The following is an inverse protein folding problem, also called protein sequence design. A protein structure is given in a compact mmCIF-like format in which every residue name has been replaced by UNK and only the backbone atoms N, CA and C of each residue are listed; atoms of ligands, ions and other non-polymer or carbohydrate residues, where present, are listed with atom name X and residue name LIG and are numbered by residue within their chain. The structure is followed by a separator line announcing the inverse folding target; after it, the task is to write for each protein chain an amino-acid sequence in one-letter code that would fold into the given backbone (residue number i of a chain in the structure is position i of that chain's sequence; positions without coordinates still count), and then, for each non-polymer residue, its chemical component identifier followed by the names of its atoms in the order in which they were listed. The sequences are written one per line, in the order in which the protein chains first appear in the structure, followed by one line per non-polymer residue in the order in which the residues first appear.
data_IF_988283177939
#
_entry.id   IF_988283177939
#
_cell.length_a   1.000
_cell.length_b   1.000
_cell.length_c   1.000
_cell.angle_alpha   90.00
_cell.angle_beta   90.00
_cell.angle_gamma   90.00
#
_symmetry.space_group_name_H-M   'P 1'
#
loop_
_entity.id
_entity.type
_entity.pdbx_description
1 polymer ?
#
# COMPACT_ATOMS: atom_id res chain seq x y z
N UNK A 1 -13.23 -10.86 0.85
CA UNK A 1 -14.32 -9.54 0.55
C UNK A 1 -15.33 -9.57 1.75
N UNK A 2 -16.51 -10.36 1.26
CA UNK A 2 -17.81 -10.11 1.98
C UNK A 2 -17.44 -10.43 3.48
N UNK A 3 -16.73 -11.16 4.17
CA UNK A 3 -16.20 -11.52 5.66
C UNK A 3 -15.74 -9.88 6.41
N UNK A 4 -14.74 -9.63 5.48
CA UNK A 4 -13.76 -8.25 5.87
C UNK A 4 -14.76 -6.81 5.65
N UNK A 5 -15.45 -6.56 4.94
CA UNK A 5 -17.06 -6.04 4.70
C UNK A 5 -17.60 -6.21 5.89
N UNK A 6 -18.48 -7.33 6.19
CA UNK A 6 -18.94 -7.47 7.49
C UNK A 6 -18.41 -7.53 8.74
N UNK A 7 -17.32 -7.28 8.73
CA UNK A 7 -16.56 -6.69 10.28
C UNK A 7 -17.03 -5.94 10.22
N UNK A 8 -17.07 -4.70 9.72
CA UNK A 8 -17.54 -3.31 9.71
C UNK A 8 -18.83 -2.49 8.81
N UNK A 9 -19.70 -3.32 8.65
CA UNK A 9 -20.82 -2.84 7.94
C UNK A 9 -21.35 -1.62 8.52
N UNK A 10 -21.18 -1.05 9.94
CA UNK A 10 -21.43 0.26 10.35
C UNK A 10 -21.06 1.20 9.58
N UNK A 11 -19.25 1.08 9.52
CA UNK A 11 -18.71 2.44 8.78
C UNK A 11 -18.99 2.26 7.47
N UNK A 12 -19.42 1.47 7.08
CA UNK A 12 -19.71 0.99 5.45
C UNK A 12 -20.99 2.29 5.24
N UNK A 13 -22.28 2.18 5.77
CA UNK A 13 -23.32 2.93 5.85
C UNK A 13 -22.96 4.25 5.94
N UNK A 14 -22.00 4.61 6.96
CA UNK A 14 -21.63 5.64 7.52
C UNK A 14 -20.83 6.35 6.75
N UNK A 15 -20.10 5.83 5.90
CA UNK A 15 -18.81 6.22 4.47
C UNK A 15 -20.07 6.65 3.38
N UNK A 16 -20.84 5.83 3.55
CA UNK A 16 -22.57 6.07 2.44
C UNK A 16 -23.04 7.71 2.90
N UNK A 17 -22.93 7.47 4.18
CA UNK A 17 -24.16 8.49 4.36
C UNK A 17 -23.35 10.06 4.30
N UNK A 18 -21.73 9.99 4.48
CA UNK A 18 -20.99 10.87 4.19
C UNK A 18 -21.26 11.75 3.00
N UNK A 19 -20.98 10.44 1.80
CA UNK A 19 -20.54 10.65 0.85
C UNK A 19 -22.05 11.59 0.12
N UNK A 20 -23.21 10.58 0.48
CA UNK A 20 -24.40 11.43 0.25
C UNK A 20 -24.59 13.48 0.75
N UNK A 21 -24.22 13.02 2.13
CA UNK A 21 -24.42 14.44 2.51
C UNK A 21 -22.91 15.41 2.04
N UNK A 22 -22.13 14.85 1.68
CA UNK A 22 -21.25 15.46 0.62
C UNK A 22 -21.52 16.05 -0.71
N UNK A 23 -22.53 15.09 -1.53
CA UNK A 23 -23.18 15.55 -2.63
C UNK A 23 -24.25 16.39 -2.42
N UNK A 24 -24.75 16.52 -1.45
CA UNK A 24 -25.85 17.39 -1.06
C UNK A 24 -25.26 18.73 -0.40
N UNK A 25 -24.02 18.89 0.23
CA UNK A 25 -23.21 20.08 0.24
C UNK A 25 -22.80 20.55 -1.03
N UNK A 26 -21.84 19.31 -2.16
CA UNK A 26 -22.06 20.12 -3.90
C UNK A 26 -22.33 20.72 -4.02
N UNK A 27 -24.03 20.31 -4.08
CA UNK A 27 -25.00 21.39 -4.66
C UNK A 27 -25.37 22.38 -4.13
N UNK A 28 -25.35 22.43 -2.50
CA UNK A 28 -25.94 23.04 -1.91
C UNK A 28 -24.81 24.76 -1.50
N UNK A 29 -23.29 24.33 -1.46
CA UNK A 29 -22.48 25.50 -1.44
C UNK A 29 -21.45 24.71 -1.78
N UNK A 30 -20.68 24.86 -3.16
CA UNK A 30 -19.91 24.34 -3.89
C UNK A 30 -18.90 24.88 -3.36
N UNK A 31 -18.09 26.19 -2.73
CA UNK A 31 -16.99 26.45 -2.57
C UNK A 31 -16.65 25.73 -1.15
N UNK A 32 -17.72 25.61 -0.28
CA UNK A 32 -17.19 24.76 1.08
C UNK A 32 -17.63 23.29 0.71
N UNK A 33 -17.81 22.80 -0.06
CA UNK A 33 -17.72 21.38 -0.43
C UNK A 33 -16.16 21.27 -0.95
N UNK A 34 -15.37 21.83 -1.87
CA UNK A 34 -13.93 21.83 -2.27
C UNK A 34 -13.44 21.68 -1.65
N UNK A 35 -13.36 22.74 -0.31
CA UNK A 35 -12.59 23.15 0.85
C UNK A 35 -12.32 21.79 1.81
N UNK A 36 -13.63 21.07 1.51
CA UNK A 36 -13.21 19.70 2.24
C UNK A 36 -12.77 19.06 2.05
N UNK A 37 -12.59 18.81 0.44
CA UNK A 37 -11.85 17.27 -0.16
C UNK A 37 -10.48 17.08 0.59
N UNK A 38 -10.32 16.34 0.78
CA UNK A 38 -8.90 15.64 1.51
C UNK A 38 -8.22 14.76 0.95
N UNK A 39 -7.06 14.40 0.91
CA UNK A 39 -6.58 12.85 0.79
C UNK A 39 -7.46 11.87 1.62
N UNK A 40 -7.43 11.88 2.60
CA UNK A 40 -8.33 10.82 3.63
C UNK A 40 -9.78 11.26 2.97
N UNK A 41 -10.28 12.23 2.93
CA UNK A 41 -12.12 12.15 1.99
C UNK A 41 -11.86 10.96 0.77
N UNK A 42 -10.49 11.54 0.27
CA UNK A 42 -10.75 10.87 -1.24
C UNK A 42 -10.65 9.21 -1.11
N UNK A 43 -9.60 8.90 -0.05
CA UNK A 43 -9.33 7.59 0.23
C UNK A 43 -10.74 6.91 0.76
N UNK A 44 -11.04 7.48 1.63
CA UNK A 44 -12.58 6.69 2.34
C UNK A 44 -13.66 6.68 1.28
N UNK A 45 -13.67 7.70 0.16
CA UNK A 45 -14.68 7.76 -0.66
C UNK A 45 -14.39 6.88 -2.25
N UNK A 46 -13.19 6.69 -2.63
CA UNK A 46 -12.70 5.60 -3.45
C UNK A 46 -13.08 4.42 -2.95
N UNK A 47 -12.57 3.87 -2.06
CA UNK A 47 -12.92 2.54 -1.58
C UNK A 47 -14.74 1.96 -0.56
N UNK A 48 -15.17 3.35 -0.84
CA UNK A 48 -16.44 2.72 -0.44
C UNK A 48 -17.11 3.15 -1.72
N UNK A 49 -16.83 3.54 -2.96
CA UNK A 49 -17.37 3.63 -4.21
C UNK A 49 -17.15 1.86 -4.68
N UNK A 50 -15.75 1.67 -5.15
CA UNK A 50 -15.51 0.61 -4.98
C UNK A 50 -15.53 -1.04 -4.98
N UNK A 51 -16.32 -0.97 -3.52
CA UNK A 51 -17.11 -2.24 -3.15
C UNK A 51 -18.55 -2.39 -3.34
N UNK A 52 -19.01 -0.86 -3.69
CA UNK A 52 -20.38 -1.35 -4.81
C UNK A 52 -19.81 -1.81 -6.60
N UNK A 53 -19.10 -1.11 -6.64
CA UNK A 53 -18.50 -1.27 -8.43
C UNK A 53 -18.20 -2.39 -8.94
N UNK A 54 -17.13 -3.56 -7.70
CA UNK A 54 -16.30 -4.30 -7.75
C UNK A 54 -17.12 -5.62 -8.23
N UNK A 55 -18.25 -6.18 -7.90
CA UNK A 55 -18.86 -7.08 -8.22
C UNK A 55 -19.70 -6.71 -9.84
N UNK A 56 -19.96 -5.78 -10.25
CA UNK A 56 -20.15 -5.30 -11.35
C UNK A 56 -18.82 -5.34 -12.05
N UNK A 57 -17.49 -4.81 -11.80
CA UNK A 57 -16.46 -4.54 -12.27
C UNK A 57 -15.82 -6.17 -12.91
N UNK A 58 -16.30 -7.08 -11.77
CA UNK A 58 -15.86 -8.30 -12.09
C UNK A 58 -16.69 -8.97 -12.91
N UNK A 59 -17.41 -8.52 -13.07
CA UNK A 59 -18.69 -9.31 -13.95
C UNK A 59 -18.47 -8.99 -15.69
N UNK A 60 -18.47 -7.65 -15.79
CA UNK A 60 -17.87 -7.08 -16.89
C UNK A 60 -16.23 -7.47 -17.34
N UNK A 61 -15.20 -7.66 -16.47
CA UNK A 61 -13.95 -8.06 -16.99
C UNK A 61 -14.10 -9.36 -16.91
N UNK A 62 -14.56 -10.38 -16.34
CA UNK A 62 -14.28 -11.97 -16.36
C UNK A 62 -13.83 -12.07 -17.53
N UNK A 63 -14.76 -12.17 -18.72
CA UNK A 63 -13.72 -12.88 -19.83
C UNK A 63 -12.23 -12.38 -19.90
N UNK A 64 -12.08 -11.36 -19.65
CA UNK A 64 -9.96 -10.80 -19.24
C UNK A 64 -9.36 -11.34 -18.40
N UNK A 65 -9.72 -11.45 -17.24
CA UNK A 65 -9.35 -11.76 -16.14
C UNK A 65 -8.99 -13.39 -15.77
N UNK A 66 -9.28 -14.36 -17.36
CA UNK A 66 -8.69 -15.38 -17.49
C UNK A 66 -7.22 -16.00 -16.65
N UNK A 67 -6.21 -14.94 -16.08
CA UNK A 67 -5.38 -15.43 -15.34
C UNK A 67 -5.78 -15.52 -14.12
N UNK A 68 -6.69 -15.08 -13.45
CA UNK A 68 -7.32 -15.41 -12.14
C UNK A 68 -8.51 -16.45 -11.90
N UNK A 69 -8.79 -17.00 -13.41
CA UNK A 69 -9.90 -18.31 -12.70
C UNK A 69 -9.27 -19.48 -13.21
N UNK A 70 -8.05 -19.82 -13.04
CA UNK A 70 -7.47 -20.89 -12.52
C UNK A 70 -7.74 -21.00 -10.85
N UNK A 71 -7.60 -22.57 -10.61
CA UNK A 71 -8.62 -22.67 -9.28
C UNK A 71 -7.66 -22.20 -8.76
N UNK A 72 -8.79 -21.61 -7.16
CA UNK A 72 -7.99 -20.76 -6.76
C UNK A 72 -6.60 -21.19 -5.85
N UNK A 73 -5.73 -20.90 -6.13
CA UNK A 73 -3.95 -21.54 -5.91
C UNK A 73 -3.69 -20.00 -5.03
N UNK A 74 -2.71 -20.48 -4.32
CA UNK A 74 -1.84 -19.44 -3.22
C UNK A 74 -1.50 -18.56 -3.41
N UNK A 75 -1.09 -18.38 -4.26
CA UNK A 75 -0.49 -16.99 -5.51
C UNK A 75 -1.99 -16.08 -5.71
N UNK A 76 -3.05 -16.60 -6.49
CA UNK A 76 -4.32 -15.91 -6.78
C UNK A 76 -4.98 -15.24 -5.43
N UNK A 77 -5.11 -16.00 -4.32
CA UNK A 77 -5.91 -15.80 -2.93
C UNK A 77 -4.30 -14.68 -2.43
N UNK A 78 -3.33 -14.41 -2.35
CA UNK A 78 -2.50 -13.78 -1.76
C UNK A 78 -2.77 -12.24 -2.93
N UNK A 79 -2.59 -12.38 -3.52
CA UNK A 79 -2.44 -11.08 -4.86
C UNK A 79 -4.05 -10.30 -4.39
N UNK A 80 -4.66 -11.27 -4.31
CA UNK A 80 -5.98 -10.81 -3.85
C UNK A 80 -6.46 -10.37 -2.73
N UNK A 81 -5.76 -10.77 -1.49
CA UNK A 81 -5.46 -9.95 -0.04
C UNK A 81 -4.77 -9.07 -0.48
N UNK A 82 -3.51 -8.69 -1.07
CA UNK A 82 -2.87 -7.51 -1.15
C UNK A 82 -3.29 -6.38 -1.95
N UNK A 83 -4.16 -6.67 -2.79
CA UNK A 83 -4.82 -5.67 -3.85
C UNK A 83 -6.46 -5.05 -2.46
N UNK A 84 -6.87 -5.97 -2.06
CA UNK A 84 -8.04 -6.14 -1.10
C UNK A 84 -7.49 -5.30 -0.16
N UNK A 85 -6.26 -5.34 0.84
CA UNK A 85 -5.58 -4.16 1.51
C UNK A 85 -5.36 -3.00 1.03
N UNK A 86 -4.68 -2.72 -0.45
CA UNK A 86 -4.52 -1.76 -1.05
C UNK A 86 -5.99 -1.09 -1.08
N UNK A 87 -6.62 -1.69 -1.81
CA UNK A 87 -7.92 -0.50 -2.21
C UNK A 87 -8.46 -0.67 -1.01
N UNK A 88 -8.87 -0.89 0.28
CA UNK A 88 -10.32 -1.55 1.01
C UNK A 88 -9.97 -0.67 2.42
N UNK A 89 -8.21 -1.08 3.14
CA UNK A 89 -7.59 -0.26 4.39
C UNK A 89 -8.51 0.84 4.97
N UNK A 90 -8.76 1.61 4.45
CA UNK A 90 -9.78 2.52 5.28
C UNK A 90 -11.10 1.82 6.09
N UNK A 91 -11.56 1.12 5.46
CA UNK A 91 -12.85 0.09 5.36
C UNK A 91 -12.50 -1.20 6.36
N UNK A 92 -11.18 -1.51 6.31
CA UNK A 92 -11.12 -3.08 7.24
C UNK A 92 -10.33 -2.48 8.13
N UNK A 93 -9.70 -1.39 8.79
CA UNK A 93 -8.29 -1.22 9.59
C UNK A 93 -9.65 -0.47 10.65
N UNK A 94 -9.48 -1.14 12.18
CA UNK A 94 -10.18 -1.08 13.34
C UNK A 94 -9.39 0.72 13.63
N UNK A 95 -7.92 1.56 13.28
CA UNK A 95 -7.33 2.42 13.75
C UNK A 95 -6.87 3.16 12.64
N UNK A 96 -6.52 4.46 12.91
CA UNK A 96 -5.78 5.13 11.73
C UNK A 96 -4.14 4.71 11.93
N UNK A 97 -3.43 4.19 10.87
CA UNK A 97 -1.91 3.77 11.25
C UNK A 97 -1.11 4.30 12.03
N UNK A 98 -1.52 5.73 12.46
CA UNK A 98 -0.78 6.66 13.44
C UNK A 98 -1.31 7.12 14.22
N UNK A 99 -2.42 6.44 14.85
CA UNK A 99 -2.65 7.04 16.09
C UNK A 99 -2.47 6.13 17.48
N UNK A 100 -1.91 7.26 18.20
CA UNK A 100 -1.22 6.94 19.10
C UNK A 100 -1.54 7.69 20.83
N UNK A 101 -2.28 7.55 21.47
CA UNK A 101 -2.59 8.30 22.84
C UNK A 101 -2.12 6.95 24.00
N UNK A 102 -1.90 7.44 25.44
CA UNK A 102 -1.56 6.93 26.32
C UNK A 102 -0.91 5.68 26.09
N UNK A 103 0.17 6.41 26.56
CA UNK A 103 1.52 5.31 26.00
C UNK A 103 1.58 4.21 27.41
N UNK A 104 1.48 4.87 28.55
CA UNK A 104 1.79 3.96 29.80
C UNK A 104 0.89 3.17 29.69
N UNK A 105 -0.27 2.57 28.95
CA UNK A 105 -0.83 1.75 28.84
C UNK A 105 -0.84 1.00 27.38
N UNK A 106 -0.84 1.88 26.54
CA UNK A 106 -1.08 1.03 25.05
C UNK A 106 0.58 0.52 24.29
N UNK A 107 1.78 1.21 25.03
CA UNK A 107 3.06 0.77 24.62
C UNK A 107 3.62 -0.55 24.59
N UNK A 108 3.72 -1.24 23.53
CA UNK A 108 3.97 -2.41 23.44
C UNK A 108 3.18 -3.45 24.04
N UNK A 109 2.15 -3.19 23.51
CA UNK A 109 1.27 -4.25 24.37
C UNK A 109 1.78 -5.86 23.11
N UNK A 110 1.58 -7.26 23.64
CA UNK A 110 1.76 -8.25 22.97
C UNK A 110 0.32 -8.31 22.29
N UNK A 111 0.31 -9.42 21.14
CA UNK A 111 -0.59 -9.71 20.51
C UNK A 111 -1.77 -10.52 21.28
N UNK A 112 -3.17 -9.82 21.02
CA UNK A 112 -4.69 -10.19 21.31
C UNK A 112 -4.42 -9.34 23.08
N UNK A 113 -3.58 -8.34 23.01
CA UNK A 113 -3.75 -7.34 24.47
C UNK A 113 -5.16 -6.93 24.63
N UNK A 114 -5.56 -6.51 25.29
CA UNK A 114 -6.96 -5.46 25.35
C UNK A 114 -6.93 -4.66 26.27
N UNK A 115 -7.47 -3.17 26.18
CA UNK A 115 -7.50 -2.52 26.66
C UNK A 115 -9.46 -1.15 27.05
N UNK A 116 -9.24 -1.01 28.25
CA UNK A 116 -10.56 -0.54 27.70
C UNK A 116 -10.46 1.14 27.35
N UNK A 117 -10.96 1.41 26.79
CA UNK A 117 -11.44 2.46 26.31
C UNK A 117 -12.47 3.31 26.86
N UNK A 118 -12.46 4.82 27.91
CA UNK A 118 -13.11 5.06 28.63
C UNK A 118 -13.45 6.81 28.06
N UNK A 119 -14.83 7.27 27.26
CA UNK A 119 -15.41 7.89 26.72
C UNK A 119 -15.53 9.40 27.76
N UNK A 120 -14.93 10.35 26.83
CA UNK A 120 -15.19 11.78 27.17
C UNK A 120 -16.45 12.56 27.26
N UNK A 121 -17.38 13.02 28.36
CA UNK A 121 -17.75 13.82 27.94
C UNK A 121 -17.73 14.98 26.87
N UNK A 122 -18.84 15.43 26.07
CA UNK A 122 -18.50 16.25 24.92
C UNK A 122 -19.64 17.03 24.52
N UNK A 123 -19.60 18.29 24.21
CA UNK A 123 -20.66 18.87 23.88
C UNK A 123 -20.83 18.21 22.56
N UNK A 124 -22.08 17.97 22.56
CA UNK A 124 -23.08 17.33 21.28
C UNK A 124 -23.72 18.40 20.64
N UNK A 125 -22.87 19.26 19.97
CA UNK A 125 -23.61 20.38 19.22
C UNK A 125 -24.02 19.83 17.97
N UNK A 126 -25.63 19.85 18.23
CA UNK A 126 -25.80 19.47 17.64
C UNK A 126 -26.15 20.11 15.42
N UNK A 127 -25.75 19.55 14.80
CA UNK A 127 -25.83 20.69 13.26
C UNK A 127 -26.56 21.34 13.41
N UNK A 128 -26.35 22.38 13.49
CA UNK A 128 -27.41 24.00 12.66
C UNK A 128 -27.24 23.81 11.14
N UNK A 129 -26.27 23.36 10.35
CA UNK A 129 -26.16 23.57 8.92
C UNK A 129 -26.03 22.49 8.46
N UNK A 130 -25.75 22.27 7.06
CA UNK A 130 -25.59 21.15 6.18
C UNK A 130 -24.47 20.70 6.13
N UNK A 131 -23.59 22.07 6.38
CA UNK A 131 -22.04 21.86 6.72
C UNK A 131 -21.53 20.86 7.34
N UNK A 132 -22.27 21.61 8.27
CA UNK A 132 -21.93 20.75 10.01
C UNK A 132 -22.55 19.23 9.94
N UNK A 133 -23.51 19.06 9.77
CA UNK A 133 -23.92 17.67 9.06
C UNK A 133 -22.61 16.69 8.60
N UNK A 134 -22.25 17.47 7.50
CA UNK A 134 -21.12 16.37 6.67
C UNK A 134 -19.98 16.67 7.68
N UNK A 135 -19.58 17.66 8.20
CA UNK A 135 -18.26 17.97 9.49
C UNK A 135 -18.86 16.76 10.71
N UNK A 136 -19.59 16.61 10.56
CA UNK A 136 -20.04 15.65 11.88
C UNK A 136 -19.55 13.95 11.25
N UNK A 137 -20.83 13.83 10.34
CA UNK A 137 -20.45 12.31 9.85
C UNK A 137 -18.78 11.94 9.24
N UNK A 138 -17.99 13.31 8.57
CA UNK A 138 -17.07 13.16 8.10
C UNK A 138 -16.03 12.69 9.07
N UNK A 139 -16.09 13.29 10.44
CA UNK A 139 -15.40 13.22 12.01
C UNK A 139 -15.55 11.41 12.18
N UNK A 140 -16.74 10.87 11.84
CA UNK A 140 -16.92 9.66 12.73
C UNK A 140 -16.58 8.73 11.65
N UNK A 141 -16.46 8.91 10.65
CA UNK A 141 -15.86 7.68 9.72
C UNK A 141 -14.45 8.09 9.29
N UNK A 142 -14.07 9.16 9.57
CA UNK A 142 -12.47 9.42 9.07
C UNK A 142 -11.41 9.24 9.86
N UNK A 143 -11.41 7.81 10.04
CA UNK A 143 -10.70 7.68 11.51
C UNK A 143 -8.93 8.73 11.72
N UNK A 144 -8.92 9.52 12.66
CA UNK A 144 -8.33 10.82 13.06
C UNK A 144 -7.08 9.95 13.42
N UNK A 145 -5.50 10.85 13.30
CA UNK A 145 -3.88 9.79 14.16
C UNK A 145 -4.40 10.75 15.85
N UNK A 146 -5.18 10.96 16.57
CA UNK A 146 -5.38 11.77 17.42
C UNK A 146 -6.96 12.08 17.68
N UNK A 147 -7.26 11.82 19.29
CA UNK A 147 -8.53 12.14 19.23
C UNK A 147 -8.40 12.12 20.76
N UNK A 148 -9.35 13.80 21.50
CA UNK A 148 -9.79 13.81 22.95
C UNK A 148 -10.99 13.24 23.35
N UNK A 149 -11.36 12.22 22.71
CA UNK A 149 -12.96 12.16 22.87
C UNK A 149 -13.07 10.62 23.61
N UNK A 150 -11.61 10.13 23.92
CA UNK A 150 -11.96 8.71 24.86
C UNK A 150 -10.32 8.95 25.29
N UNK A 151 -10.33 8.18 26.52
CA UNK A 151 -8.65 7.43 26.89
C UNK A 151 -8.84 6.25 27.05
N UNK A 152 -7.42 5.56 27.30
CA UNK A 152 -6.82 4.17 26.99
C UNK A 152 -6.78 4.31 29.07
N UNK A 153 -7.34 2.70 29.20
CA UNK A 153 -7.14 2.88 30.77
C UNK A 153 -6.67 1.31 31.02
N UNK A 154 -6.26 0.87 32.38
CA UNK A 154 -5.95 -0.50 32.37
C UNK A 154 -7.21 -1.19 33.07
N UNK A 155 -7.56 -0.49 34.05
CA UNK A 155 -9.23 -0.80 34.51
C UNK A 155 -9.87 0.56 35.26
N UNK A 156 -11.41 0.38 35.39
CA UNK A 156 -12.20 1.55 35.86
C UNK A 156 -12.93 0.89 36.91
N UNK A 157 -13.11 1.60 37.83
CA UNK A 157 -13.35 1.19 39.01
C UNK A 157 -14.56 2.57 39.61
N UNK A 158 -15.76 2.44 39.73
CA UNK A 158 -16.71 3.02 40.37
C UNK A 158 -16.66 3.88 41.98
N UNK A 159 -16.33 4.53 42.60
CA UNK A 159 -16.46 5.06 44.15
C UNK A 159 -16.98 6.15 44.09
N UNK A 160 -18.32 6.45 44.88
CA UNK A 160 -19.22 7.57 44.79
C UNK A 160 -19.71 8.43 43.77
N UNK A 161 -19.42 9.31 43.69
CA UNK A 161 -19.32 10.64 42.87
C UNK A 161 -18.55 10.70 41.74
N UNK A 162 -17.22 10.19 41.95
CA UNK A 162 -15.93 9.89 41.06
C UNK A 162 -15.46 8.59 40.73
N UNK A 163 -15.02 8.63 39.29
CA UNK A 163 -14.82 7.39 38.86
C UNK A 163 -13.46 7.25 38.95
N UNK A 164 -12.84 5.99 39.40
CA UNK A 164 -11.13 6.24 38.99
C UNK A 164 -10.91 5.26 38.00
N UNK A 165 -9.83 5.44 37.58
CA UNK A 165 -9.46 5.15 36.45
C UNK A 165 -7.94 4.60 36.54
N UNK A 166 -7.34 3.67 36.14
CA UNK A 166 -5.70 3.11 36.39
C UNK A 166 -5.05 3.26 35.54
N UNK A 167 -3.74 3.97 34.99
CA UNK A 167 -2.78 3.94 34.46
C UNK A 167 -1.88 3.32 34.64
N UNK A 168 -0.93 2.25 34.31
CA UNK A 168 0.37 1.89 34.69
C UNK A 168 0.71 2.19 36.32
N UNK A 169 -0.49 1.69 37.33
CA UNK A 169 -0.27 1.56 38.61
C UNK A 169 -0.75 2.86 39.11
N UNK A 170 -0.62 3.95 38.54
CA UNK A 170 -1.22 5.34 39.05
C UNK A 170 -3.08 5.44 39.16
N UNK A 171 -3.44 5.29 40.29
CA UNK A 171 -4.86 5.84 40.42
C UNK A 171 -4.77 7.59 39.91
N UNK A 172 -6.10 7.40 38.91
CA UNK A 172 -6.60 8.99 38.92
C UNK A 172 -8.09 9.27 39.03
N UNK A 173 -8.44 9.92 39.81
CA UNK A 173 -9.53 10.60 39.98
C UNK A 173 -10.15 11.55 39.39
N UNK A 174 -11.20 10.92 38.34
CA UNK A 174 -12.21 12.22 37.38
C UNK A 174 -13.56 12.21 37.70
N UNK A 175 -14.13 13.26 37.58
CA UNK A 175 -15.21 13.27 38.23
C UNK A 175 -16.40 12.80 36.80
N UNK A 176 -17.79 12.53 37.57
CA UNK A 176 -18.75 11.81 36.42
C UNK A 176 -19.35 13.18 35.64
N UNK A 177 -18.87 14.01 36.00
CA UNK A 177 -19.44 15.38 34.88
C UNK A 177 -18.70 15.76 34.03
N UNK A 178 -17.35 14.44 33.42
CA UNK A 178 -16.63 14.86 32.60
C UNK A 178 -16.44 13.72 31.59
N UNK A 179 -17.45 12.68 32.15
CA UNK A 179 -17.46 11.40 31.38
C UNK A 179 -18.52 11.68 30.67
N UNK A 180 -18.78 10.32 29.54
CA UNK A 180 -20.18 10.07 29.01
C UNK A 180 -20.79 8.98 29.50
N UNK A 181 -22.13 9.39 29.79
CA UNK A 181 -23.27 8.39 30.49
C UNK A 181 -23.75 8.28 29.40
N UNK A 182 -24.06 6.65 29.60
CA UNK A 182 -24.89 5.96 28.69
C UNK A 182 -25.70 5.02 29.50
N UNK A 183 -26.66 5.30 29.18
CA UNK A 183 -28.09 4.11 30.58
C UNK A 183 -27.73 4.17 31.73
N UNK A 184 -27.17 5.08 32.26
CA UNK A 184 -26.27 5.66 33.86
C UNK A 184 -25.09 4.91 34.07
N UNK A 185 -24.79 4.08 32.92
CA UNK A 185 -23.06 3.51 33.47
C UNK A 185 -22.37 4.60 32.33
N UNK A 186 -21.08 4.81 33.10
CA UNK A 186 -19.88 5.28 32.05
C UNK A 186 -19.65 4.77 31.19
N UNK A 187 -19.47 4.72 29.74
CA UNK A 187 -19.27 4.15 28.41
C UNK A 187 -17.86 3.87 28.44
N UNK A 188 -17.66 2.44 28.53
CA UNK A 188 -16.77 1.80 28.52
C UNK A 188 -16.91 0.96 27.09
N UNK A 189 -15.88 0.68 26.29
CA UNK A 189 -15.50 -0.08 25.50
C UNK A 189 -13.98 -1.02 25.36
N UNK A 190 -13.96 -2.30 25.15
CA UNK A 190 -13.01 -2.94 25.46
C UNK A 190 -12.11 -2.79 23.62
N UNK A 191 -11.20 -2.39 23.38
CA UNK A 191 -10.45 -2.14 22.43
C UNK A 191 -9.24 -3.41 22.29
N UNK A 192 -9.42 -4.51 21.66
CA UNK A 192 -8.20 -5.65 21.08
C UNK A 192 -7.13 -5.09 19.86
N UNK A 193 -5.64 -5.39 20.84
CA UNK A 193 -5.07 -4.91 19.68
C UNK A 193 -4.06 -6.84 19.12
N UNK A 194 -4.89 -6.93 17.74
CA UNK A 194 -4.69 -8.31 17.34
C UNK A 194 -3.16 -8.75 16.87
N UNK A 195 -2.60 -7.72 16.50
CA UNK A 195 -1.25 -7.86 15.98
C UNK A 195 -0.34 -7.02 16.86
N UNK A 196 -0.60 -7.38 18.59
CA UNK A 196 -0.36 -6.37 19.45
C UNK A 196 -0.21 -4.81 18.94
N UNK A 197 1.18 -4.04 19.78
CA UNK A 197 0.89 -2.22 19.62
C UNK A 197 2.66 -2.13 19.54
N UNK A 198 3.05 -1.01 19.03
CA UNK A 198 4.55 -0.43 18.72
C UNK A 198 4.71 0.18 19.76
N UNK A 199 6.34 1.11 19.79
CA UNK A 199 6.96 1.71 20.74
C UNK A 199 5.88 3.20 20.92
N UNK A 200 5.49 3.67 20.23
CA UNK A 200 4.29 4.59 20.20
C UNK A 200 2.98 4.47 20.66
N UNK A 201 2.47 3.06 21.03
CA UNK A 201 1.04 2.21 21.10
C UNK A 201 0.15 2.36 19.91
N UNK A 202 0.92 2.17 18.40
CA UNK A 202 0.20 2.63 17.13
C UNK A 202 -0.19 0.69 17.06
N UNK A 203 -1.53 0.63 16.52
CA UNK A 203 -1.74 -0.84 16.53
C UNK A 203 -1.04 -1.75 15.14
N UNK A 204 -0.38 -2.28 15.18
CA UNK A 204 0.47 -3.04 14.56
C UNK A 204 -0.46 -3.53 13.16
N UNK A 205 -1.65 -4.13 13.41
CA UNK A 205 -2.36 -4.77 12.20
C UNK A 205 -2.92 -3.65 11.56
N UNK A 206 -3.44 -2.18 11.87
CA UNK A 206 -3.57 -1.16 11.03
C UNK A 206 -2.46 -0.61 10.24
N UNK A 207 -1.16 -0.50 10.89
CA UNK A 207 -0.20 -0.32 9.91
C UNK A 207 0.69 -1.41 8.92
N UNK A 208 0.12 -2.22 9.19
CA UNK A 208 0.63 -3.64 8.59
C UNK A 208 -0.23 -3.36 7.16
N UNK A 209 -1.68 -3.26 7.26
CA UNK A 209 -2.58 -2.99 6.10
C UNK A 209 -2.12 -2.38 5.37
N UNK A 210 -1.90 -0.78 6.12
CA UNK A 210 -1.78 0.62 5.53
C UNK A 210 -0.57 0.16 4.50
N UNK A 211 0.73 -0.11 5.18
CA UNK A 211 1.81 -0.40 4.67
C UNK A 211 1.94 -1.31 3.01
N UNK A 212 0.95 -2.18 3.47
CA UNK A 212 0.44 -2.63 1.91
C UNK A 212 0.57 -1.50 0.39
N UNK A 213 -0.47 -0.67 1.09
CA UNK A 213 -0.19 0.84 -0.49
C UNK A 213 1.14 0.95 -1.09
N UNK A 214 1.79 1.34 -0.13
CA UNK A 214 3.31 2.04 0.26
C UNK A 214 3.79 1.32 -0.69
N UNK A 215 4.59 0.01 0.17
CA UNK A 215 5.49 -0.83 -0.59
C UNK A 215 4.66 -1.60 -1.85
N UNK A 216 3.73 -1.79 -2.23
CA UNK A 216 2.84 -1.85 -3.61
C UNK A 216 3.27 -1.15 -4.56
N UNK A 217 2.57 0.53 -4.40
CA UNK A 217 2.98 1.40 -4.65
C UNK A 217 4.01 2.64 -5.49
N UNK A 218 5.01 2.28 -4.32
CA UNK A 218 6.59 1.81 -4.26
C UNK A 218 7.64 1.44 -5.79
N UNK A 219 6.74 0.07 -5.25
CA UNK A 219 7.24 -1.38 -6.75
C UNK A 219 6.56 -1.11 -7.79
N UNK A 220 5.40 -1.01 -7.80
CA UNK A 220 4.39 -0.77 -9.11
C UNK A 220 5.43 0.61 -10.27
N UNK A 221 5.48 1.78 -9.01
CA UNK A 221 5.91 2.98 -10.12
C UNK A 221 7.45 2.69 -10.41
N UNK A 222 8.36 2.27 -9.82
CA UNK A 222 10.11 1.72 -9.85
C UNK A 222 9.50 0.63 -11.30
N UNK A 223 8.86 -0.36 -11.26
CA UNK A 223 8.78 -1.20 -12.30
C UNK A 223 8.26 -0.40 -13.56
N UNK A 224 7.68 0.60 -13.70
CA UNK A 224 6.95 1.06 -14.67
C UNK A 224 8.10 2.05 -15.19
N UNK A 225 8.89 3.00 -14.85
CA UNK A 225 9.86 3.64 -15.08
C UNK A 225 10.98 2.77 -15.26
N UNK A 226 11.41 1.60 -14.81
CA UNK A 226 12.58 0.82 -15.73
C UNK A 226 11.96 0.01 -17.22
N UNK A 227 10.84 -0.31 -17.23
CA UNK A 227 9.79 -0.39 -18.51
C UNK A 227 10.11 0.03 -19.62
N UNK A 228 9.70 1.26 -19.41
CA UNK A 228 9.73 2.68 -20.17
C UNK A 228 11.29 2.67 -20.26
N UNK A 229 12.13 2.71 -19.84
CA UNK A 229 13.76 2.98 -20.07
C UNK A 229 14.33 1.71 -20.26
N UNK A 230 13.79 0.36 -20.15
CA UNK A 230 14.37 -0.68 -20.22
C UNK A 230 14.47 -1.00 -22.29
N UNK A 231 12.75 -1.25 -22.32
CA UNK A 231 12.15 -1.25 -23.58
C UNK A 231 12.87 -0.35 -24.90
N UNK A 232 12.91 1.32 -24.26
CA UNK A 232 12.41 2.10 -25.63
C UNK A 232 14.83 1.81 -26.00
N UNK A 233 15.58 2.21 -24.46
CA UNK A 233 17.19 1.32 -24.92
C UNK A 233 17.33 0.34 -25.59
N UNK A 234 16.69 -0.36 -25.23
CA UNK A 234 16.85 -2.00 -25.40
C UNK A 234 15.91 -2.48 -27.13
N UNK A 235 15.25 -1.78 -27.59
CA UNK A 235 14.80 -1.56 -28.65
C UNK A 235 15.82 -0.63 -30.13
N UNK A 236 16.18 0.31 -29.16
CA UNK A 236 17.09 1.60 -30.16
C UNK A 236 18.38 0.45 -30.23
N UNK A 237 18.96 -0.12 -28.96
CA UNK A 237 20.77 -0.80 -29.46
C UNK A 237 20.25 -1.91 -30.46
N UNK A 238 19.29 -2.95 -30.19
CA UNK A 238 19.03 -4.03 -31.02
C UNK A 238 19.10 -3.47 -32.09
N UNK A 239 18.00 -2.56 -32.48
CA UNK A 239 17.62 -2.24 -33.85
C UNK A 239 18.91 -1.68 -34.62
N UNK A 240 19.38 -0.25 -33.79
CA UNK A 240 20.66 -0.13 -34.91
C UNK A 240 21.85 -0.49 -35.23
N UNK A 241 22.14 -1.09 -33.54
CA UNK A 241 23.88 -2.05 -33.49
C UNK A 241 24.48 -0.90 -33.68
N UNK A 242 25.86 -1.37 -33.61
CA UNK A 242 26.85 -0.89 -33.89
C UNK A 242 27.70 0.20 -32.64
N UNK A 243 27.51 1.16 -32.60
CA UNK A 243 28.26 2.05 -31.47
C UNK A 243 27.74 2.32 -30.82
N UNK A 244 26.16 2.83 -30.78
CA UNK A 244 25.20 3.17 -29.59
C UNK A 244 24.52 1.66 -29.22
N UNK A 245 24.75 0.79 -29.29
CA UNK A 245 24.73 -0.56 -28.94
C UNK A 245 25.58 -1.14 -27.78
N UNK A 246 26.99 -0.82 -28.48
CA UNK A 246 28.13 -1.13 -28.04
C UNK A 246 28.63 -0.32 -26.71
N UNK A 247 27.92 1.05 -27.07
CA UNK A 247 28.07 1.92 -25.60
C UNK A 247 27.01 1.81 -24.58
N UNK A 248 25.48 1.42 -25.01
CA UNK A 248 24.84 1.49 -24.11
C UNK A 248 25.15 0.03 -23.20
N UNK A 249 25.74 -1.31 -23.87
CA UNK A 249 25.79 -2.52 -23.47
C UNK A 249 27.34 -1.88 -22.34
N UNK A 250 28.66 -1.45 -22.68
CA UNK A 250 29.51 -1.52 -21.64
C UNK A 250 28.79 -0.32 -20.32
N UNK A 251 27.93 0.28 -20.39
CA UNK A 251 27.20 0.78 -19.64
C UNK A 251 26.62 0.58 -18.39
N UNK A 252 26.20 -0.29 -19.21
CA UNK A 252 25.12 -1.63 -18.36
C UNK A 252 25.97 -2.30 -17.63
N UNK A 253 27.14 -2.78 -18.35
CA UNK A 253 28.17 -3.73 -17.61
C UNK A 253 28.27 -2.97 -16.81
N UNK A 254 29.06 -1.68 -16.82
CA UNK A 254 29.69 -0.93 -15.80
C UNK A 254 28.75 -0.99 -14.38
N UNK A 255 27.90 -0.65 -14.67
CA UNK A 255 26.87 0.02 -13.73
C UNK A 255 26.50 -1.59 -12.71
N UNK A 256 26.18 -2.56 -13.41
CA UNK A 256 26.22 -4.13 -13.23
C UNK A 256 26.89 -4.65 -12.36
N UNK A 257 28.25 -4.59 -12.47
CA UNK A 257 29.50 -4.47 -11.49
C UNK A 257 29.44 -3.82 -10.08
N UNK A 258 28.67 -2.92 -10.02
CA UNK A 258 28.78 -2.62 -8.79
C UNK A 258 27.49 -2.94 -7.99
N UNK A 259 27.16 -3.00 -6.67
CA UNK A 259 26.35 -3.54 -5.84
C UNK A 259 25.23 -2.53 -6.07
N UNK A 260 24.13 -2.82 -6.08
CA UNK A 260 23.19 -1.91 -6.94
C UNK A 260 22.53 -0.97 -5.71
N UNK A 261 22.82 -1.71 -4.79
CA UNK A 261 21.69 -1.31 -2.66
C UNK A 261 22.93 -0.13 -2.80
N UNK A 262 24.38 0.22 -2.68
CA UNK A 262 24.53 1.36 -2.67
C UNK A 262 24.92 2.06 -3.09
N UNK A 263 24.98 2.11 -5.04
CA UNK A 263 24.44 3.02 -5.71
C UNK A 263 23.26 3.94 -5.13
N UNK A 264 21.81 2.89 -5.18
CA UNK A 264 20.29 3.62 -4.54
C UNK A 264 21.03 4.50 -3.32
N UNK A 265 21.51 3.89 -2.09
CA UNK A 265 22.37 4.64 -0.91
C UNK A 265 22.76 5.69 -1.22
N UNK A 266 23.68 5.66 -1.98
CA UNK A 266 24.39 6.84 -2.54
C UNK A 266 23.57 8.02 -3.28
N UNK A 267 22.56 7.87 -4.39
CA UNK A 267 21.70 8.47 -5.13
C UNK A 267 20.77 8.83 -4.09
N UNK A 268 20.15 8.47 -2.80
CA UNK A 268 19.33 8.95 -1.84
C UNK A 268 19.78 9.46 -1.10
N UNK A 269 21.06 9.85 -0.71
CA UNK A 269 21.93 10.35 0.50
C UNK A 269 22.60 11.47 -0.15
N UNK A 270 22.17 11.97 -1.36
CA UNK A 270 22.33 13.27 -2.40
C UNK A 270 21.24 14.09 -2.63
N UNK A 271 20.05 13.04 -2.87
CA UNK A 271 18.74 13.70 -2.83
C UNK A 271 17.60 13.70 -1.81
N UNK A 272 16.92 14.06 -1.97
CA UNK A 272 15.89 14.64 -0.42
C UNK A 272 15.05 12.91 -0.86
N UNK A 273 14.40 12.58 0.45
CA UNK A 273 14.03 10.84 0.65
C UNK A 273 12.56 11.52 0.21
N UNK A 274 11.94 11.17 -0.59
CA UNK A 274 10.64 11.61 -0.68
C UNK A 274 10.17 10.18 -1.93
N UNK A 275 8.94 9.64 -1.37
CA UNK A 275 8.42 8.66 -2.28
C UNK A 275 8.65 8.98 -3.98
N UNK A 276 8.71 10.13 -4.51
CA UNK A 276 9.12 10.30 -6.43
C UNK A 276 10.63 10.01 -6.27
N UNK A 277 11.02 10.37 -5.67
CA UNK A 277 12.64 10.03 -5.12
C UNK A 277 12.89 8.64 -5.43
N UNK A 278 12.36 7.93 -4.50
CA UNK A 278 13.11 6.42 -4.16
C UNK A 278 12.53 5.96 -5.56
N UNK A 279 11.06 5.85 -5.87
CA UNK A 279 10.58 5.33 -7.30
C UNK A 279 11.17 5.80 -8.52
N UNK A 280 11.50 7.03 -8.47
CA UNK A 280 12.91 7.16 -9.95
C UNK A 280 14.06 6.37 -9.81
N UNK A 281 14.84 6.29 -8.45
CA UNK A 281 16.22 5.94 -7.71
C UNK A 281 15.88 4.23 -8.47
N UNK A 282 14.93 3.50 -7.70
CA UNK A 282 14.90 2.44 -7.72
C UNK A 282 14.72 2.13 -9.32
N UNK A 283 13.28 2.46 -10.12
CA UNK A 283 13.27 2.52 -11.52
C UNK A 283 14.22 2.58 -12.31
N UNK A 284 15.42 3.44 -12.22
CA UNK A 284 16.55 4.16 -13.05
C UNK A 284 17.64 2.75 -13.04
N UNK A 285 17.61 2.19 -11.86
CA UNK A 285 18.55 1.02 -11.08
C UNK A 285 17.85 0.02 -11.80
N UNK A 286 16.54 -0.04 -12.02
CA UNK A 286 16.29 -1.52 -12.39
C UNK A 286 16.22 -1.64 -14.03
N UNK A 287 16.47 -0.81 -14.74
CA UNK A 287 15.85 -1.14 -15.95
C UNK A 287 16.99 -0.98 -17.25
N UNK A 288 18.17 -1.62 -16.41
CA UNK A 288 19.42 -2.53 -16.86
C UNK A 288 19.13 -4.17 -17.30
N UNK A 289 18.40 -4.81 -16.58
CA UNK A 289 18.02 -6.18 -16.62
C UNK A 289 16.68 -5.80 -17.95
N UNK A 290 16.14 -5.19 -17.79
CA UNK A 290 15.16 -5.44 -19.06
C UNK A 290 15.78 -4.99 -19.92
N UNK A 291 16.88 -3.92 -20.35
CA UNK A 291 17.04 -3.72 -21.63
C UNK A 291 17.97 -4.78 -21.89
N UNK A 292 18.78 -5.63 -21.20
CA UNK A 292 19.34 -6.77 -22.22
C UNK A 292 18.47 -7.86 -22.41
N UNK A 293 17.49 -8.21 -22.18
CA UNK A 293 16.45 -8.79 -22.86
C UNK A 293 16.03 -8.33 -24.11
N UNK A 294 15.45 -7.19 -24.04
CA UNK A 294 14.56 -6.53 -25.10
C UNK A 294 15.34 -6.60 -26.12
N UNK A 295 16.74 -5.87 -25.91
CA UNK A 295 17.77 -6.06 -26.62
C UNK A 295 18.05 -6.85 -27.76
N UNK A 296 18.55 -8.28 -26.63
CA UNK A 296 18.80 -9.67 -27.34
C UNK A 296 17.58 -10.39 -28.42
N UNK A 297 16.34 -10.12 -27.33
CA UNK A 297 15.11 -10.35 -28.71
C UNK A 297 14.91 -9.47 -29.61
N UNK A 298 14.96 -7.93 -30.15
CA UNK A 298 14.77 -7.44 -31.00
C UNK A 298 16.19 -8.03 -31.95
N UNK A 299 17.36 -8.19 -31.19
CA UNK A 299 18.67 -8.33 -32.39
C UNK A 299 18.16 -10.08 -33.45
N UNK A 300 17.28 -10.48 -32.59
CA UNK A 300 16.80 -11.91 -33.46
C UNK A 300 15.60 -11.91 -34.08
N UNK A 301 14.57 -10.86 -33.66
CA UNK A 301 13.44 -10.71 -34.64
C UNK A 301 13.77 -9.50 -35.61
N UNK A 302 14.65 -8.69 -35.63
CA UNK A 302 14.84 -8.11 -36.77
C UNK A 302 15.46 -8.91 -37.72
N UNK A 303 15.94 -10.30 -37.74
CA UNK A 303 16.42 -10.70 -39.05
C UNK A 303 15.14 -11.97 -39.42
N UNK A 304 14.03 -11.33 -39.06
CA UNK A 304 12.74 -12.48 -39.05
C UNK A 304 12.26 -11.57 -40.61
N UNK A 305 11.87 -12.51 -41.47
CA UNK A 305 11.11 -11.73 -42.67
C UNK A 305 9.94 -11.16 -42.29
N UNK A 306 9.19 -11.03 -41.71
CA UNK A 306 7.82 -10.06 -41.23
C UNK A 306 8.51 -8.85 -40.97
N UNK A 307 9.42 -8.55 -40.19
CA UNK A 307 9.96 -7.52 -39.32
C UNK A 307 10.60 -6.60 -40.30
N UNK A 308 11.69 -7.32 -41.77
CA UNK A 308 11.93 -6.91 -42.99
C UNK A 308 11.08 -6.33 -43.81
N UNK A 309 9.80 -6.80 -44.30
CA UNK A 309 8.86 -6.07 -44.73
C UNK A 309 8.13 -5.42 -43.55
N UNK A 310 7.58 -5.31 -42.91
CA UNK A 310 7.50 -4.10 -41.99
C UNK A 310 7.97 -2.90 -42.47
N UNK A 311 9.21 -3.19 -42.17
CA UNK A 311 10.25 -2.11 -42.31
C UNK A 311 10.59 -1.48 -44.42
N UNK A 312 10.64 -2.24 -44.96
CA UNK A 312 10.67 -2.11 -46.65
C UNK A 312 9.13 -1.23 -46.86
N UNK A 313 7.99 -1.49 -45.91
CA UNK A 313 6.84 -0.99 -46.06
C UNK A 313 6.19 0.67 -45.71
N UNK A 314 7.75 0.96 -44.75
CA UNK A 314 8.08 2.35 -44.38
C UNK A 314 7.70 2.06 -43.21
N UNK A 315 7.16 1.18 -42.50
CA UNK A 315 7.05 1.63 -40.72
C UNK A 315 7.55 2.49 -40.30
N UNK A 316 7.39 3.35 -39.25
CA UNK A 316 8.27 4.24 -38.55
C UNK A 316 8.51 3.45 -37.48
N UNK A 317 9.70 3.94 -36.55
CA UNK A 317 10.28 3.15 -35.50
C UNK A 317 9.21 2.80 -34.38
N UNK A 318 8.48 3.52 -34.06
CA UNK A 318 7.14 3.32 -32.51
C UNK A 318 6.55 2.47 -33.09
N UNK A 319 5.93 2.20 -34.70
CA UNK A 319 5.09 1.22 -35.21
C UNK A 319 5.98 -0.27 -35.66
N UNK A 320 7.19 0.05 -35.71
CA UNK A 320 7.87 -1.42 -35.61
C UNK A 320 8.51 -1.85 -34.00
N UNK A 321 8.26 -1.05 -33.16
CA UNK A 321 8.31 -0.87 -31.76
C UNK A 321 7.33 -1.80 -31.23
N UNK A 322 6.31 -1.23 -31.68
CA UNK A 322 4.41 -1.70 -30.95
C UNK A 322 3.56 -2.56 -31.50
N UNK A 323 4.06 -2.38 -33.22
CA UNK A 323 3.14 -3.48 -33.41
C UNK A 323 4.16 -4.79 -33.78
N UNK A 324 5.23 -4.74 -34.20
CA UNK A 324 6.18 -5.65 -34.87
C UNK A 324 6.77 -5.99 -33.37
N UNK A 325 7.30 -5.59 -32.84
CA UNK A 325 8.36 -6.16 -31.28
C UNK A 325 7.42 -6.16 -30.46
N UNK A 326 7.23 -5.60 -29.57
CA UNK A 326 6.34 -5.68 -28.51
C UNK A 326 5.39 -6.88 -28.06
N UNK A 327 4.64 -7.17 -29.35
CA UNK A 327 4.05 -8.36 -29.64
C UNK A 327 4.34 -9.27 -29.66
N UNK A 328 5.70 -9.44 -29.79
CA UNK A 328 6.22 -11.09 -29.78
C UNK A 328 7.37 -10.92 -29.01
N UNK A 329 7.66 -10.12 -27.74
CA UNK A 329 8.97 -10.61 -26.74
C UNK A 329 7.85 -10.17 -25.32
N UNK A 330 6.57 -10.00 -25.38
CA UNK A 330 6.12 -9.75 -24.14
C UNK A 330 5.87 -10.45 -23.48
N UNK A 331 5.84 -11.82 -23.36
CA UNK A 331 6.74 -13.09 -22.56
C UNK A 331 7.39 -12.49 -21.58
N UNK A 332 8.99 -12.19 -22.48
CA UNK A 332 9.91 -12.42 -21.68
C UNK A 332 10.27 -11.03 -21.28
N UNK A 333 9.43 -10.15 -21.59
CA UNK A 333 9.52 -8.51 -20.75
C UNK A 333 8.52 -9.01 -19.54
N UNK A 334 7.12 -9.43 -19.53
CA UNK A 334 6.39 -9.47 -18.90
C UNK A 334 7.10 -10.27 -17.21
N UNK A 335 7.39 -11.49 -17.78
CA UNK A 335 8.36 -12.46 -16.74
C UNK A 335 9.61 -11.37 -15.93
N UNK A 336 9.97 -10.67 -16.54
CA UNK A 336 11.60 -9.76 -16.14
C UNK A 336 10.88 -8.84 -14.87
N UNK A 337 10.01 -8.23 -15.38
CA UNK A 337 8.91 -7.08 -14.80
C UNK A 337 8.22 -7.52 -13.28
N UNK A 338 8.25 -8.82 -13.55
CA UNK A 338 7.32 -9.55 -12.51
C UNK A 338 8.80 -10.13 -11.29
N UNK A 339 9.92 -9.98 -11.50
CA UNK A 339 11.21 -10.55 -11.09
C UNK A 339 11.47 -9.07 -10.74
N UNK A 340 11.46 -8.28 -11.61
CA UNK A 340 11.98 -6.91 -11.09
C UNK A 340 11.22 -5.89 -9.95
N UNK A 341 9.74 -6.62 -10.12
CA UNK A 341 8.59 -5.82 -9.20
C UNK A 341 9.18 -6.58 -7.79
N UNK A 342 9.61 -7.69 -7.46
CA UNK A 342 9.91 -8.33 -6.51
C UNK A 342 11.46 -7.67 -5.82
N UNK A 343 12.38 -7.56 -6.63
CA UNK A 343 13.73 -7.05 -6.16
C UNK A 343 13.59 -5.38 -5.22
N UNK A 344 12.77 -4.76 -6.40
CA UNK A 344 12.37 -3.48 -5.92
C UNK A 344 11.84 -3.17 -4.92
N UNK A 345 10.62 -4.21 -4.38
CA UNK A 345 10.24 -4.42 -3.10
C UNK A 345 11.14 -4.54 -1.54
N UNK A 346 11.90 -5.44 -1.99
CA UNK A 346 13.16 -5.95 -0.92
C UNK A 346 14.25 -4.61 -1.14
N UNK A 347 14.66 -4.21 -2.00
CA UNK A 347 15.58 -2.68 -2.18
C UNK A 347 14.58 -1.55 -1.53
N UNK A 348 13.36 -1.29 -1.78
CA UNK A 348 12.49 -0.16 -0.82
C UNK A 348 12.50 -0.41 0.83
N UNK A 349 12.00 -2.03 1.43
CA UNK A 349 11.94 -2.23 2.38
C UNK A 349 14.21 -2.36 3.36
N UNK A 350 14.81 -2.54 2.10
CA UNK A 350 15.89 -2.30 2.86
C UNK A 350 16.86 -0.77 2.96
N UNK A 351 15.85 0.29 2.42
CA UNK A 351 15.97 1.73 2.16
C UNK A 351 15.34 2.10 3.67
N UNK A 352 14.18 1.82 3.89
CA UNK A 352 13.14 1.85 5.04
C UNK A 352 12.96 1.55 6.32
N UNK A 353 14.29 0.34 5.91
CA UNK A 353 15.10 -0.30 7.23
C UNK A 353 16.10 0.54 7.90
N UNK A 354 16.62 0.79 7.05
CA UNK A 354 18.08 1.97 6.93
C UNK A 354 17.25 3.48 7.11
N UNK A 355 16.66 4.18 7.11
CA UNK A 355 15.92 5.36 7.58
C UNK A 355 15.95 6.29 6.45
N UNK A 356 16.32 5.99 5.12
CA UNK A 356 16.33 5.99 3.90
C UNK A 356 14.59 6.18 2.62
N UNK A 357 13.81 5.45 3.56
CA UNK A 357 12.46 5.62 3.04
C UNK A 357 11.92 6.36 3.06
N UNK A 358 10.08 6.47 2.75
CA UNK A 358 8.88 7.66 2.89
C UNK A 358 9.15 8.58 4.37
N UNK A 359 9.94 7.98 5.37
CA UNK A 359 9.71 8.74 6.83
C UNK A 359 8.66 7.81 6.86
N UNK A 360 8.24 8.51 8.44
CA UNK A 360 7.27 8.32 9.69
C UNK A 360 5.78 8.47 9.20
N UNK A 361 5.87 9.56 7.91
CA UNK A 361 4.14 9.54 7.07
C UNK A 361 3.59 9.03 7.45
N UNK A 362 3.71 7.51 6.82
CA UNK A 362 3.26 6.23 6.23
C UNK A 362 3.79 5.48 6.63
N UNK A 363 3.15 4.37 7.17
CA UNK A 363 3.79 3.01 6.92
C UNK A 363 4.38 2.19 5.77
N UNK A 364 5.47 1.72 6.08
CA UNK A 364 5.92 0.74 5.09
C UNK A 364 6.59 -0.56 6.05
N UNK A 365 6.40 -1.74 5.46
CA UNK A 365 6.79 -2.70 5.84
C UNK A 365 8.43 -2.80 6.61
N UNK A 366 9.26 -2.28 5.61
CA UNK A 366 11.19 -1.59 5.84
C UNK A 366 10.68 -0.83 7.20
N UNK A 367 10.36 0.33 7.54
CA UNK A 367 10.49 0.93 8.56
C UNK A 367 9.23 0.39 10.05
N UNK A 368 8.47 -0.87 9.69
CA UNK A 368 8.10 -1.50 10.89
C UNK A 368 8.98 -2.37 11.52
N UNK A 369 9.39 -2.93 10.93
CA UNK A 369 10.88 -3.78 10.67
C UNK A 369 12.08 -3.00 11.82
N UNK A 370 12.40 -1.77 10.90
CA UNK A 370 13.56 -0.56 11.38
C UNK A 370 12.68 -0.47 13.12
N UNK A 371 11.98 0.21 13.10
CA UNK A 371 11.72 0.22 14.53
C UNK A 371 11.37 -0.81 15.42
N UNK A 372 11.20 -2.11 15.02
CA UNK A 372 11.44 -3.03 15.92
C UNK A 372 12.64 -3.89 16.73
N UNK A 373 13.45 -3.22 15.97
CA UNK A 373 14.77 -3.48 16.09
C UNK A 373 15.80 -3.21 17.64
N UNK A 374 15.46 -2.23 17.76
CA UNK A 374 15.45 -1.91 19.23
C UNK A 374 14.50 -2.76 19.95
N UNK A 375 13.80 -3.56 19.77
CA UNK A 375 12.80 -3.80 21.02
C UNK A 375 12.22 -5.61 20.49
N UNK A 376 13.53 -6.00 19.59
CA UNK A 376 13.06 -7.47 18.81
C UNK A 376 13.24 -8.63 20.47
N UNK A 377 13.77 -8.43 21.42
CA UNK A 377 13.13 -8.97 22.80
C UNK A 377 12.36 -8.93 23.58
N UNK A 378 11.07 -8.00 23.45
CA UNK A 378 10.27 -7.96 23.95
C UNK A 378 9.25 -7.41 23.37
N UNK A 379 9.36 -7.38 21.89
CA UNK A 379 8.02 -6.84 20.83
C UNK A 379 8.51 -7.41 19.80
N UNK A 380 9.06 -8.77 20.18
CA UNK A 380 9.41 -9.62 18.65
C UNK A 380 8.35 -9.49 17.57
N UNK A 381 7.08 -9.17 17.42
CA UNK A 381 5.53 -8.96 16.76
C UNK A 381 5.90 -7.83 15.85
N UNK A 382 7.13 -6.84 16.01
CA UNK A 382 7.02 -5.41 15.76
C UNK A 382 8.00 -6.17 14.25
N UNK A 383 8.57 -7.08 14.39
CA UNK A 383 9.43 -7.33 12.87
C UNK A 383 9.00 -8.62 12.41
N UNK A 384 8.25 -9.14 12.95
CA UNK A 384 8.00 -10.68 12.63
C UNK A 384 6.45 -10.19 11.55
N UNK A 385 5.93 -9.80 11.97
CA UNK A 385 4.16 -9.31 11.04
C UNK A 385 4.92 -8.52 9.81
N UNK A 386 5.28 -7.76 9.78
CA UNK A 386 6.16 -7.44 8.55
C UNK A 386 6.66 -7.80 7.75
N UNK A 387 7.89 -8.64 7.97
CA UNK A 387 8.09 -9.44 7.50
C UNK A 387 7.83 -10.83 6.85
N UNK A 388 7.09 -11.20 7.55
CA UNK A 388 6.59 -12.47 7.16
C UNK A 388 5.22 -11.44 5.75
N UNK A 389 5.12 -10.92 5.65
CA UNK A 389 4.45 -10.05 4.51
C UNK A 389 4.98 -9.42 3.25
N UNK A 390 6.29 -9.46 3.40
CA UNK A 390 7.47 -9.10 2.87
C UNK A 390 7.71 -10.15 2.39
N UNK A 391 8.02 -11.14 2.87
CA UNK A 391 8.31 -12.81 2.64
C UNK A 391 6.90 -13.41 1.64
N UNK A 392 6.12 -13.19 2.25
CA UNK A 392 4.70 -14.12 1.42
C UNK A 392 4.48 -12.84 -0.15
N UNK A 393 5.15 -11.59 0.16
CA UNK A 393 4.79 -10.95 -1.19
C UNK A 393 5.82 -11.40 -2.45
N UNK A 394 7.02 -11.35 -1.31
CA UNK A 394 8.23 -12.16 -2.78
C UNK A 394 8.20 -13.80 -3.21
N UNK A 395 7.68 -14.24 -2.52
CA UNK A 395 7.15 -15.51 -3.12
C UNK A 395 6.39 -15.88 -3.60
N UNK A 396 5.30 -14.99 -3.96
CA UNK A 396 3.77 -14.51 -5.12
C UNK A 396 4.75 -14.15 -5.94
N UNK A 397 5.35 -12.94 -5.88
CA UNK A 397 6.30 -12.72 -6.82
C UNK A 397 6.77 -13.56 -7.99
N UNK A 398 7.53 -14.24 -7.25
CA UNK A 398 8.69 -15.45 -7.85
C UNK A 398 7.76 -16.55 -8.15
N UNK A 399 6.88 -16.99 -7.89
CA UNK A 399 5.97 -17.68 -8.00
C UNK A 399 4.98 -17.45 -9.44
N UNK A 400 5.01 -16.27 -9.22
CA UNK A 400 3.73 -15.72 -10.07
C UNK A 400 5.01 -15.72 -11.70
N UNK A 401 5.98 -14.76 -12.07
CA UNK A 401 7.25 -14.83 -12.48
C UNK A 401 7.19 -16.51 -13.15
N UNK A 402 7.50 -17.50 -12.50
CA UNK A 402 7.39 -18.85 -12.98
C UNK A 402 6.30 -19.22 -13.88
N UNK A 403 4.80 -18.86 -13.34
CA UNK A 403 3.58 -19.41 -14.12
C UNK A 403 3.31 -18.48 -15.38
N UNK A 404 3.60 -17.82 -14.99
CA UNK A 404 3.49 -16.46 -16.48
C UNK A 404 4.38 -17.15 -17.31
N UNK A 405 5.58 -17.27 -17.16
CA UNK A 405 6.81 -18.01 -17.77
C UNK A 405 6.18 -19.32 -18.66
N UNK A 406 5.75 -20.22 -17.75
CA UNK A 406 4.92 -21.46 -18.31
C UNK A 406 4.09 -21.37 -19.19
N UNK A 407 3.21 -20.52 -18.90
CA UNK A 407 2.06 -20.22 -19.77
C UNK A 407 2.47 -20.05 -21.32
N UNK A 408 3.32 -18.93 -21.49
CA UNK A 408 3.77 -18.54 -22.36
C UNK A 408 4.44 -19.67 -23.40
N UNK A 409 5.29 -20.63 -22.61
CA UNK A 409 6.31 -21.38 -23.00
C UNK A 409 5.46 -22.36 -23.61
N UNK A 410 4.08 -22.67 -22.70
CA UNK A 410 3.13 -24.00 -23.56
C UNK A 410 2.66 -24.44 -24.75
N UNK A 411 2.24 -22.29 -24.78
CA UNK A 411 1.96 -21.94 -25.94
C UNK A 411 2.39 -22.04 -27.39
N UNK A 412 3.58 -21.85 -26.69
CA UNK A 412 4.61 -22.21 -28.14
C UNK A 412 4.76 -23.81 -29.04
N UNK A 413 4.14 -24.30 -27.77
CA UNK A 413 4.31 -25.76 -28.29
C UNK A 413 3.11 -26.59 -28.80
N UNK A 414 2.61 -26.08 -30.13
CA UNK A 414 1.41 -26.46 -30.59
C UNK A 414 1.52 -26.57 -32.19
#
# INVERSE_FOLDING_TARGET
MAVIILLNIELLFNSIEMLLLFLVLLFSDFKQAVVQINISFVDYSISTLLIFMMPLLVLIFNKQLKILQDKLTFISAIITLLLTFTIFAPLTVSSNPNFQKDLRVTKLLTPFSTVQKLYLKKDKIKPASKLDSFIFKKNEVIKKSFSEDFIFVNSVKISGSNLIYTQKNKEIKIGKDKIEIKNGKPLIESKTFILGTDQYGRDILSRLIYGTRLSLFIGLGAVIVSFFIGIILGFIAGYTGGFFDSLLNRFTEMFLAFPILFLIIFIIAIFDSSIFSIILVLGVSGWMSLFKIVRAEVIKLKTKDFFITAKLIGLSNYKLLTKEVLPNIISPVVVNLVFLYGNVILAEAALSFLGLGAGNNYPSWGEMIQAGQSYITIAWWMIVFPGLMLFITLLTANELGRKIEHRFNSGIAI
#
